data_IF_253051948317
#
_entry.id   IF_253051948317
#
_cell.length_a   1.000
_cell.length_b   1.000
_cell.length_c   1.000
_cell.angle_alpha   90.00
_cell.angle_beta   90.00
_cell.angle_gamma   90.00
#
_symmetry.space_group_name_H-M   'P 1'
#
loop_
_entity.id
_entity.type
_entity.pdbx_description
1 polymer ?
#
# COMPACT_ATOMS: atom_id res chain seq x y z
N UNK A 1 -27.11 59.12 -38.03
CA UNK A 1 -25.97 58.62 -37.78
C UNK A 1 -24.55 58.39 -38.91
N UNK A 2 -23.62 59.23 -38.99
CA UNK A 2 -22.80 59.35 -39.66
C UNK A 2 -22.09 57.94 -40.39
N UNK A 3 -22.12 57.66 -41.18
CA UNK A 3 -21.31 56.14 -42.00
C UNK A 3 -19.84 55.99 -41.66
N UNK A 4 -19.34 56.90 -41.17
CA UNK A 4 -17.86 57.01 -40.95
C UNK A 4 -18.15 56.08 -39.31
N UNK A 5 -19.02 56.88 -38.41
CA UNK A 5 -18.79 56.04 -36.93
C UNK A 5 -19.13 54.73 -37.20
N UNK A 6 -19.92 54.19 -37.99
CA UNK A 6 -20.37 52.50 -38.13
C UNK A 6 -18.98 51.93 -38.44
N UNK A 7 -17.98 52.20 -39.28
CA UNK A 7 -16.62 51.85 -39.63
C UNK A 7 -15.57 51.75 -38.57
N UNK A 8 -15.93 52.42 -37.86
CA UNK A 8 -14.75 52.98 -36.43
C UNK A 8 -15.54 51.76 -35.79
N UNK A 9 -16.94 51.98 -35.55
CA UNK A 9 -17.29 50.71 -34.51
C UNK A 9 -17.07 49.51 -35.11
N UNK A 10 -17.58 48.98 -36.19
CA UNK A 10 -17.17 47.95 -36.68
C UNK A 10 -15.52 47.19 -37.01
N UNK A 11 -14.38 48.57 -37.24
CA UNK A 11 -12.95 48.22 -36.78
C UNK A 11 -12.38 47.90 -35.75
N UNK A 12 -13.13 48.57 -34.36
CA UNK A 12 -12.83 48.31 -33.40
C UNK A 12 -13.60 46.92 -33.01
N UNK A 13 -14.32 46.35 -33.32
CA UNK A 13 -15.15 45.11 -32.92
C UNK A 13 -14.06 43.81 -33.90
N UNK A 14 -13.96 43.98 -34.64
CA UNK A 14 -13.06 43.27 -35.41
C UNK A 14 -11.23 42.82 -34.74
N UNK A 15 -10.84 44.21 -34.56
CA UNK A 15 -9.63 44.37 -33.38
C UNK A 15 -10.29 43.54 -32.33
N UNK A 16 -11.24 43.57 -31.56
CA UNK A 16 -11.30 43.16 -30.07
C UNK A 16 -11.66 41.62 -30.12
N UNK A 17 -12.12 41.00 -31.59
CA UNK A 17 -12.04 39.27 -31.87
C UNK A 17 -10.90 38.88 -31.72
N UNK A 18 -9.95 39.76 -32.65
CA UNK A 18 -8.66 39.20 -33.04
C UNK A 18 -7.53 39.15 -31.92
N UNK A 19 -8.07 39.79 -30.78
CA UNK A 19 -7.07 39.92 -29.31
C UNK A 19 -8.13 38.47 -28.56
N UNK A 20 -8.82 38.21 -28.86
CA UNK A 20 -9.00 37.08 -28.01
C UNK A 20 -8.77 35.67 -27.98
N UNK A 21 -8.06 35.29 -29.60
CA UNK A 21 -7.32 33.93 -29.64
C UNK A 21 -5.79 34.39 -28.99
N UNK A 22 -6.47 34.32 -27.43
CA UNK A 22 -5.71 33.64 -26.03
C UNK A 22 -5.04 32.86 -26.91
N UNK A 23 -3.26 32.81 -26.47
CA UNK A 23 -2.71 31.32 -26.84
C UNK A 23 -3.09 30.03 -25.92
N UNK A 24 -4.28 29.96 -26.29
CA UNK A 24 -4.12 28.18 -25.17
C UNK A 24 -3.05 27.59 -25.53
N UNK A 25 -2.58 27.19 -27.03
CA UNK A 25 -1.64 26.54 -27.57
C UNK A 25 -0.36 26.76 -26.87
N UNK A 26 0.09 27.77 -25.83
CA UNK A 26 1.11 28.12 -25.29
C UNK A 26 1.02 27.20 -23.63
N UNK A 27 -0.08 27.26 -23.25
CA UNK A 27 -0.71 25.82 -22.42
C UNK A 27 -0.18 24.72 -22.68
N UNK A 28 0.12 23.96 -24.14
CA UNK A 28 0.60 23.26 -24.10
C UNK A 28 1.72 22.83 -24.45
N UNK A 29 2.49 23.06 -23.27
CA UNK A 29 4.11 22.96 -23.37
C UNK A 29 4.42 21.52 -22.88
N UNK A 30 5.01 20.61 -23.63
CA UNK A 30 5.88 19.48 -23.34
C UNK A 30 6.54 20.06 -22.31
N UNK A 31 6.79 18.90 -21.65
CA UNK A 31 7.78 19.40 -20.58
C UNK A 31 9.33 19.41 -21.12
N UNK A 32 10.12 20.05 -20.93
CA UNK A 32 11.69 20.08 -21.42
C UNK A 32 12.47 18.86 -20.97
N UNK A 33 11.92 18.32 -19.73
CA UNK A 33 12.82 17.16 -19.22
C UNK A 33 11.79 15.89 -19.77
N UNK A 34 13.21 15.11 -20.65
CA UNK A 34 12.63 14.12 -21.17
C UNK A 34 11.98 12.40 -20.34
N UNK A 35 12.09 12.92 -19.09
CA UNK A 35 11.68 12.05 -18.33
C UNK A 35 10.61 12.41 -17.99
N UNK A 36 9.57 13.57 -18.17
CA UNK A 36 8.23 13.64 -17.83
C UNK A 36 7.70 13.33 -19.31
N UNK A 37 8.42 13.33 -20.04
CA UNK A 37 7.60 12.46 -20.95
C UNK A 37 7.13 11.24 -21.39
N UNK A 38 7.65 10.95 -19.92
CA UNK A 38 7.05 9.22 -20.14
C UNK A 38 5.76 8.97 -20.65
N UNK A 39 5.74 7.83 -20.79
CA UNK A 39 4.77 7.16 -21.48
C UNK A 39 3.72 6.70 -20.39
N UNK A 40 2.29 7.02 -20.35
CA UNK A 40 1.52 6.52 -19.46
C UNK A 40 1.53 5.62 -18.52
N UNK A 41 2.24 4.07 -19.34
CA UNK A 41 2.52 3.14 -18.59
C UNK A 41 4.20 3.45 -17.43
N UNK A 42 5.03 3.91 -17.95
CA UNK A 42 5.92 4.25 -16.92
C UNK A 42 5.37 4.63 -15.43
N UNK A 43 4.45 5.74 -15.97
CA UNK A 43 4.01 6.14 -14.36
C UNK A 43 3.22 5.47 -13.86
N UNK A 44 2.70 4.89 -14.46
CA UNK A 44 1.54 4.05 -13.87
C UNK A 44 2.69 2.72 -12.91
N UNK A 45 3.50 2.01 -13.48
CA UNK A 45 4.50 1.46 -12.93
C UNK A 45 5.22 1.97 -11.82
N UNK A 46 5.45 3.22 -11.71
CA UNK A 46 6.48 4.35 -10.92
C UNK A 46 5.20 4.44 -10.04
N UNK A 47 4.70 4.51 -10.08
CA UNK A 47 3.29 4.81 -9.13
C UNK A 47 2.54 3.65 -8.08
N UNK A 48 2.24 2.29 -8.72
CA UNK A 48 2.32 0.73 -8.17
C UNK A 48 3.60 0.73 -7.35
N UNK A 49 4.68 1.34 -7.55
CA UNK A 49 6.08 0.65 -7.42
C UNK A 49 6.26 1.92 -5.41
N UNK A 50 5.61 2.92 -5.94
CA UNK A 50 5.75 3.43 -4.83
C UNK A 50 4.53 3.01 -3.62
N UNK A 51 3.59 2.33 -4.15
CA UNK A 51 2.53 1.58 -3.70
C UNK A 51 3.29 0.35 -2.60
N UNK A 52 4.06 0.14 -3.25
CA UNK A 52 4.87 -1.33 -2.48
C UNK A 52 6.03 -0.38 -1.68
N UNK A 53 6.55 0.61 -2.20
CA UNK A 53 7.50 1.20 -1.43
C UNK A 53 7.42 1.26 -0.15
N UNK A 54 6.00 1.86 0.31
CA UNK A 54 5.55 1.91 1.65
C UNK A 54 5.66 0.91 2.86
N UNK A 55 5.76 -0.48 2.24
CA UNK A 55 6.16 -1.68 3.33
C UNK A 55 7.71 -1.67 3.40
N UNK A 56 8.51 -1.16 2.24
CA UNK A 56 10.08 -1.79 2.30
C UNK A 56 10.16 -0.49 3.18
N UNK A 57 10.31 0.64 2.89
CA UNK A 57 11.10 1.94 3.01
C UNK A 57 10.22 3.34 4.20
N UNK A 58 11.10 3.57 4.93
CA UNK A 58 10.76 4.51 5.87
C UNK A 58 10.45 6.14 4.80
N UNK A 59 11.19 6.05 3.67
CA UNK A 59 11.19 7.67 2.74
C UNK A 59 11.55 7.43 1.43
N UNK A 60 12.28 8.64 1.07
CA UNK A 60 13.43 8.76 -0.25
C UNK A 60 14.70 8.72 0.19
N UNK A 61 14.94 8.98 1.29
CA UNK A 61 16.52 9.15 1.92
C UNK A 61 16.68 7.42 2.80
N UNK A 62 16.00 6.33 2.33
CA UNK A 62 16.87 4.91 3.48
C UNK A 62 16.03 4.82 4.32
N UNK A 63 17.06 4.21 5.30
CA UNK A 63 16.26 3.83 6.60
C UNK A 63 16.76 5.18 7.72
N UNK A 64 17.68 6.03 6.84
CA UNK A 64 17.80 7.15 8.18
C UNK A 64 17.56 8.48 7.45
N UNK A 65 16.93 8.39 6.37
CA UNK A 65 16.96 9.12 5.17
C UNK A 65 15.75 9.97 6.18
N UNK A 66 14.83 10.99 4.50
CA UNK A 66 13.37 11.73 5.09
C UNK A 66 12.47 10.83 5.64
N UNK A 67 11.88 10.74 6.03
CA UNK A 67 10.52 10.44 6.54
C UNK A 67 8.99 10.72 6.21
N UNK A 68 8.76 9.97 5.38
CA UNK A 68 7.81 10.24 4.77
C UNK A 68 5.99 9.85 5.63
N UNK A 69 6.35 9.92 6.99
CA UNK A 69 5.48 10.13 7.94
C UNK A 69 5.39 10.76 8.81
N UNK A 70 4.86 11.79 9.42
CA UNK A 70 4.97 13.03 10.31
C UNK A 70 5.09 12.34 11.59
N UNK A 71 6.10 12.72 13.05
CA UNK A 71 5.96 12.55 13.50
C UNK A 71 6.81 11.63 14.71
N UNK A 72 7.56 10.88 13.80
CA UNK A 72 8.05 9.67 14.12
C UNK A 72 9.61 9.77 13.03
N UNK A 73 10.52 9.24 13.66
CA UNK A 73 11.89 9.30 12.51
C UNK A 73 11.97 8.48 11.37
N UNK A 74 12.59 8.55 10.29
CA UNK A 74 13.06 7.50 9.27
C UNK A 74 13.10 5.86 10.03
N UNK A 75 14.49 5.98 10.76
CA UNK A 75 14.63 4.58 11.26
C UNK A 75 13.25 3.75 12.23
N UNK A 76 12.85 4.37 12.63
CA UNK A 76 11.85 3.99 13.58
C UNK A 76 10.73 4.42 12.70
N UNK A 77 10.11 4.49 12.10
CA UNK A 77 8.78 4.81 10.78
C UNK A 77 9.01 3.56 9.95
N UNK A 78 9.67 2.70 9.76
CA UNK A 78 9.76 1.29 8.95
C UNK A 78 8.65 -0.02 9.44
N UNK A 79 7.65 0.16 7.87
CA UNK A 79 6.91 -0.48 8.23
C UNK A 79 7.25 -2.26 9.18
N UNK A 80 7.99 -2.88 8.68
CA UNK A 80 8.11 -4.10 9.05
C UNK A 80 8.63 -4.11 10.19
N UNK A 81 9.31 -2.93 10.72
CA UNK A 81 9.56 -2.63 12.21
C UNK A 81 8.68 -2.60 13.17
N UNK A 82 7.77 -1.80 12.42
CA UNK A 82 6.99 -1.05 13.54
C UNK A 82 5.75 -2.28 14.16
N UNK A 83 5.55 -3.20 12.62
CA UNK A 83 5.15 -4.65 12.88
C UNK A 83 5.39 -5.83 13.68
N UNK A 84 6.91 -5.96 13.68
CA UNK A 84 7.39 -6.74 14.62
C UNK A 84 7.40 -5.96 15.71
N UNK A 85 7.25 -5.28 16.06
CA UNK A 85 7.16 -4.32 17.47
C UNK A 85 5.71 -4.79 18.10
N UNK A 86 5.11 -4.10 17.18
CA UNK A 86 3.43 -4.71 17.80
C UNK A 86 3.41 -6.16 17.60
N UNK A 87 3.74 -6.95 17.12
CA UNK A 87 3.07 -8.72 17.47
C UNK A 87 4.49 -9.42 17.82
N UNK A 88 5.54 -8.85 18.07
CA UNK A 88 6.43 -10.10 18.19
C UNK A 88 7.33 -9.96 19.79
N UNK A 89 7.59 -8.18 20.20
CA UNK A 89 8.06 -7.88 21.28
C UNK A 89 7.18 -7.73 22.32
N UNK A 90 5.63 -7.94 22.23
CA UNK A 90 4.57 -8.02 22.83
C UNK A 90 4.55 -9.19 23.78
N UNK A 91 5.11 -10.46 23.45
CA UNK A 91 5.21 -11.84 23.51
C UNK A 91 6.32 -12.15 23.97
N UNK A 92 6.60 -13.71 24.47
CA UNK A 92 7.64 -14.01 25.25
C UNK A 92 8.80 -14.47 23.72
N UNK A 93 8.67 -14.10 23.21
CA UNK A 93 9.70 -14.71 21.85
C UNK A 93 10.43 -13.99 21.52
N UNK A 94 10.53 -12.64 21.77
CA UNK A 94 11.72 -11.51 21.47
C UNK A 94 11.55 -10.43 22.59
N UNK A 95 12.67 -10.14 23.06
CA UNK A 95 13.33 -8.97 24.01
C UNK A 95 14.22 -7.93 22.93
N UNK A 96 13.53 -6.61 22.71
CA UNK A 96 14.77 -5.63 22.75
C UNK A 96 15.66 -5.38 23.40
N UNK A 97 17.02 -5.47 23.01
CA UNK A 97 18.36 -5.31 24.05
C UNK A 97 18.60 -3.74 24.09
N UNK A 98 18.24 -2.95 23.46
CA UNK A 98 18.06 -1.31 23.46
C UNK A 98 16.77 -0.70 23.91
N UNK A 99 17.47 0.53 24.53
CA UNK A 99 15.82 0.91 25.42
C UNK A 99 16.14 2.54 24.93
N UNK A 100 16.92 3.16 23.39
CA UNK A 100 17.07 4.32 23.36
C UNK A 100 16.10 4.75 22.33
N UNK A 101 15.04 4.05 21.69
CA UNK A 101 13.82 4.75 21.17
C UNK A 101 12.61 5.21 21.95
N UNK A 102 12.29 6.28 22.43
CA UNK A 102 10.79 6.67 22.52
C UNK A 102 9.69 5.36 23.00
N UNK A 103 9.39 4.91 23.65
CA UNK A 103 8.33 3.57 23.63
C UNK A 103 8.55 2.41 23.65
N UNK A 104 10.14 1.93 23.14
CA UNK A 104 10.49 0.61 22.97
C UNK A 104 10.07 -0.60 23.39
N UNK A 105 10.70 -0.02 25.09
CA UNK A 105 10.68 -1.11 25.99
C UNK A 105 9.09 -1.38 26.63
N UNK A 106 8.11 -0.47 26.06
CA UNK A 106 6.73 -0.15 26.50
C UNK A 106 5.93 -1.71 25.89
N UNK A 107 6.41 -2.06 24.77
CA UNK A 107 6.10 -3.17 24.09
C UNK A 107 6.43 -4.71 24.76
N UNK A 108 7.85 -4.75 25.52
CA UNK A 108 8.35 -6.27 26.23
C UNK A 108 7.63 -6.40 27.22
N UNK A 109 7.24 -5.02 28.32
CA UNK A 109 6.18 -4.61 29.46
C UNK A 109 4.37 -4.81 29.27
N UNK A 110 4.08 -4.61 28.13
CA UNK A 110 2.62 -4.75 27.74
C UNK A 110 2.58 -3.35 28.81
N UNK A 111 3.19 -2.14 28.83
CA UNK A 111 2.69 -1.20 29.38
C UNK A 111 2.42 0.45 28.55
N UNK A 112 2.09 0.02 27.30
CA UNK A 112 2.05 1.42 26.17
C UNK A 112 -0.19 1.13 26.00
N UNK A 113 -0.08 3.05 26.04
CA UNK A 113 -1.69 2.90 25.92
C UNK A 113 -2.02 3.91 24.32
N UNK A 114 -2.79 4.89 24.06
CA UNK A 114 -3.24 5.19 22.84
C UNK A 114 -2.44 6.37 22.33
N UNK A 115 -1.62 6.87 23.57
CA UNK A 115 -0.32 8.42 23.60
C UNK A 115 0.70 7.39 22.52
N UNK A 116 0.97 6.35 22.72
CA UNK A 116 2.05 5.63 22.55
C UNK A 116 2.51 6.07 21.25
N UNK A 117 3.38 6.49 20.98
CA UNK A 117 4.81 7.23 19.69
C UNK A 117 4.93 5.81 18.61
N UNK A 118 5.61 5.19 19.15
CA UNK A 118 5.24 4.09 17.83
C UNK A 118 4.04 3.62 17.60
N UNK A 119 3.29 3.30 17.74
CA UNK A 119 1.83 2.91 17.91
C UNK A 119 1.23 3.93 16.57
N UNK A 120 1.77 5.35 17.31
CA UNK A 120 1.04 6.34 16.46
C UNK A 120 1.83 6.17 15.26
N UNK A 121 3.03 6.15 15.04
CA UNK A 121 3.83 5.75 13.75
C UNK A 121 3.17 5.04 12.92
N UNK A 122 3.13 3.71 13.36
CA UNK A 122 2.26 2.36 12.62
C UNK A 122 1.43 3.15 12.14
N UNK A 123 0.28 2.98 12.87
CA UNK A 123 -0.86 3.54 12.58
C UNK A 123 -0.99 4.38 11.46
N UNK A 124 0.09 5.93 10.82
CA UNK A 124 0.23 6.68 9.66
C UNK A 124 0.85 5.99 9.00
N UNK A 125 1.75 4.86 9.10
CA UNK A 125 2.54 4.32 8.11
C UNK A 125 0.96 3.81 7.22
N UNK A 126 0.60 2.83 7.58
CA UNK A 126 -0.57 2.11 7.39
C UNK A 126 -1.81 3.49 6.28
N UNK A 127 -1.66 4.05 7.21
CA UNK A 127 -2.69 5.31 6.58
C UNK A 127 -1.94 6.20 5.02
N UNK A 128 -1.05 6.00 5.17
CA UNK A 128 -0.01 6.73 4.35
C UNK A 128 0.21 5.79 2.94
N UNK A 129 0.26 4.11 3.37
CA UNK A 129 0.26 3.12 2.68
C UNK A 129 -1.69 3.11 1.59
N UNK A 130 -2.08 3.39 2.28
CA UNK A 130 -3.64 3.27 2.27
C UNK A 130 -3.83 4.58 0.76
N UNK A 131 -3.55 5.79 1.18
CA UNK A 131 -3.21 6.76 0.50
C UNK A 131 -2.48 6.62 -0.63
N UNK A 132 -1.27 6.17 -1.10
CA UNK A 132 -0.56 5.92 -1.69
C UNK A 132 -1.77 5.10 -3.00
N UNK A 133 -2.18 3.91 -2.46
CA UNK A 133 -3.04 2.69 -3.13
C UNK A 133 -4.35 3.58 -3.89
N UNK A 134 -5.26 4.56 -2.70
CA UNK A 134 -6.06 5.16 -3.48
C UNK A 134 -5.74 5.95 -4.43
N UNK A 135 -4.55 6.70 -4.18
CA UNK A 135 -4.09 7.70 -5.52
C UNK A 135 -3.86 6.97 -6.64
N UNK A 136 -3.12 5.91 -6.49
CA UNK A 136 -3.12 5.05 -7.66
C UNK A 136 -4.37 4.58 -8.68
N UNK A 137 -5.18 4.02 -7.52
CA UNK A 137 -6.75 3.60 -8.33
C UNK A 137 -7.22 4.73 -8.82
N UNK A 138 -7.22 5.42 -8.29
CA UNK A 138 -7.67 7.15 -8.98
C UNK A 138 -7.32 6.91 -10.16
N UNK A 139 -5.62 7.55 -10.32
CA UNK A 139 -4.83 8.03 -11.89
C UNK A 139 -4.77 6.98 -12.78
N UNK A 140 -4.76 5.56 -12.77
CA UNK A 140 -4.75 4.16 -13.06
C UNK A 140 -5.42 3.36 -12.82
N UNK A 141 -6.56 3.26 -12.04
CA UNK A 141 -7.41 2.13 -11.71
C UNK A 141 -8.25 1.24 -13.01
N UNK A 142 -7.93 1.97 -14.51
CA UNK A 142 -8.51 1.48 -15.10
C UNK A 142 -7.32 1.12 -16.63
N UNK A 143 -6.31 1.67 -16.11
CA UNK A 143 -4.84 1.17 -16.54
C UNK A 143 -5.00 -0.22 -17.10
N UNK A 144 -4.45 -1.05 -16.25
CA UNK A 144 -3.92 -2.72 -16.08
C UNK A 144 -4.72 -2.92 -14.82
N UNK A 145 -5.42 -3.88 -15.15
CA UNK A 145 -6.30 -5.14 -14.40
C UNK A 145 -5.56 -5.37 -13.32
N UNK A 146 -4.61 -5.63 -13.31
CA UNK A 146 -3.30 -6.79 -12.38
C UNK A 146 -2.63 -5.90 -11.51
N UNK A 147 -2.49 -4.77 -12.18
CA UNK A 147 -2.21 -3.71 -11.40
C UNK A 147 -2.77 -3.15 -10.30
N UNK A 148 -3.80 -3.37 -10.98
CA UNK A 148 -5.19 -2.35 -9.78
C UNK A 148 -5.55 -3.13 -8.86
N UNK A 149 -5.42 -4.53 -9.01
CA UNK A 149 -5.67 -5.32 -8.46
C UNK A 149 -4.56 -5.79 -7.31
N UNK A 150 -2.96 -5.39 -7.45
CA UNK A 150 -2.03 -5.88 -6.81
C UNK A 150 -2.18 -4.05 -5.52
N UNK A 151 -2.41 -3.10 -6.40
CA UNK A 151 -2.85 -1.40 -5.27
C UNK A 151 -3.92 -1.94 -4.72
N UNK A 152 -4.85 -2.75 -4.88
CA UNK A 152 -5.88 -3.00 -3.76
C UNK A 152 -5.82 -4.28 -2.94
N UNK A 153 -4.82 -5.34 -3.12
CA UNK A 153 -3.84 -6.15 -2.23
C UNK A 153 -3.06 -5.13 -1.23
N UNK A 154 -2.73 -4.27 -1.58
CA UNK A 154 -1.60 -3.45 -0.66
C UNK A 154 -2.72 -2.88 0.21
N UNK A 155 -3.77 -2.75 -0.29
CA UNK A 155 -4.72 -0.85 0.55
C UNK A 155 -5.43 -2.18 1.45
N UNK A 156 -5.83 -3.44 1.00
CA UNK A 156 -6.44 -4.71 1.88
C UNK A 156 -5.16 -4.75 2.81
N UNK A 157 -4.04 -4.93 2.52
CA UNK A 157 -3.54 -5.46 3.72
C UNK A 157 -2.83 -4.64 4.80
N UNK A 158 -2.94 -3.38 4.44
CA UNK A 158 -3.23 -1.95 5.36
C UNK A 158 -3.72 -1.96 5.77
N UNK A 159 -5.72 -2.28 5.39
CA UNK A 159 -6.27 -2.18 6.43
C UNK A 159 -6.59 -3.61 7.49
N UNK A 160 -5.88 -4.74 7.04
CA UNK A 160 -6.09 -6.04 7.41
C UNK A 160 -5.19 -5.71 8.98
N UNK A 161 -4.07 -4.94 8.97
CA UNK A 161 -3.68 -4.20 9.88
C UNK A 161 -3.60 -3.62 11.10
N UNK A 162 -4.25 -2.63 10.24
CA UNK A 162 -5.48 -1.48 10.85
C UNK A 162 -6.78 -2.21 11.57
N UNK A 163 -7.58 -3.11 10.91
CA UNK A 163 -8.18 -4.05 11.76
C UNK A 163 -7.64 -4.88 12.75
N UNK A 164 -6.86 -5.73 12.76
CA UNK A 164 -6.06 -6.66 14.18
C UNK A 164 -5.75 -5.47 14.98
N UNK A 165 -4.71 -4.85 14.41
CA UNK A 165 -3.72 -3.60 15.63
C UNK A 165 -5.18 -2.98 16.56
N UNK A 166 -5.66 -2.09 15.89
CA UNK A 166 -6.87 -0.82 16.30
C UNK A 166 -8.42 -1.67 15.89
N UNK A 167 -8.65 -2.30 15.47
CA UNK A 167 -10.16 -2.41 15.58
C UNK A 167 -10.72 -1.62 14.86
N UNK A 168 -11.29 -0.65 15.05
CA UNK A 168 -12.58 0.41 14.47
C UNK A 168 -11.57 1.40 13.82
N UNK A 169 -11.95 1.93 12.83
CA UNK A 169 -11.03 2.58 12.13
C UNK A 169 -11.70 3.89 11.47
N UNK A 170 -10.87 4.82 11.19
CA UNK A 170 -11.52 5.74 9.57
C UNK A 170 -11.33 4.83 8.15
N UNK A 171 -12.36 4.45 7.45
CA UNK A 171 -12.40 3.87 6.14
C UNK A 171 -12.59 4.95 5.05
N UNK A 172 -11.90 4.88 4.24
CA UNK A 172 -11.82 5.08 2.78
C UNK A 172 -11.44 4.53 1.54
N UNK A 173 -11.99 4.88 0.55
CA UNK A 173 -11.07 3.98 -0.70
C UNK A 173 -10.87 5.06 -1.94
N UNK A 174 -11.11 5.84 -1.26
CA UNK A 174 -11.05 7.55 -2.45
C UNK A 174 -9.95 8.69 -1.44
N UNK A 175 -9.35 9.37 -2.70
CA UNK A 175 -8.65 10.03 -2.36
C UNK A 175 -10.02 11.51 -2.16
N UNK A 176 -9.86 12.01 -0.60
CA UNK A 176 -11.35 13.17 -0.46
C UNK A 176 -10.02 13.97 0.47
N UNK A 177 -10.79 15.18 0.54
CA UNK A 177 -10.35 16.25 1.43
C UNK A 177 -11.35 16.48 3.28
N UNK A 178 -12.01 15.64 3.22
CA UNK A 178 -12.92 15.32 4.39
C UNK A 178 -12.66 14.39 5.14
N UNK A 179 -12.62 13.93 6.04
CA UNK A 179 -12.37 13.31 7.47
C UNK A 179 -13.20 12.30 7.25
N UNK A 180 -12.68 10.76 6.66
CA UNK A 180 -12.99 9.54 6.67
C UNK A 180 -13.97 9.08 7.88
N UNK A 181 -15.26 8.37 7.57
CA UNK A 181 -16.20 7.76 8.45
C UNK A 181 -15.64 6.55 9.22
N UNK A 182 -15.24 6.24 10.66
CA UNK A 182 -14.97 5.51 11.36
C UNK A 182 -16.06 4.25 10.90
N UNK A 183 -15.20 3.45 10.64
CA UNK A 183 -15.66 1.91 10.29
C UNK A 183 -15.64 0.93 11.36
N UNK A 184 -16.77 0.02 11.67
CA UNK A 184 -16.60 -0.89 12.78
C UNK A 184 -15.81 -2.13 12.14
N UNK A 185 -15.34 -3.07 13.31
CA UNK A 185 -13.94 -3.91 13.20
C UNK A 185 -14.93 -5.16 12.27
N UNK A 186 -16.27 -5.75 12.19
CA UNK A 186 -16.63 -6.08 12.11
C UNK A 186 -17.54 -6.35 10.24
N UNK A 187 -17.45 -4.87 10.11
CA UNK A 187 -17.64 -4.67 8.55
C UNK A 187 -16.66 -3.91 7.84
N UNK A 188 -15.34 -3.85 8.67
CA UNK A 188 -14.04 -3.46 7.81
C UNK A 188 -13.91 -5.44 7.66
N UNK A 189 -14.07 -5.96 8.55
CA UNK A 189 -13.48 -7.46 7.93
C UNK A 189 -14.46 -8.06 6.54
N UNK A 190 -15.88 -7.99 6.80
CA UNK A 190 -16.65 -8.29 5.65
C UNK A 190 -16.31 -7.24 3.96
N UNK A 191 -15.81 -6.23 4.36
CA UNK A 191 -15.49 -5.28 3.29
C UNK A 191 -13.93 -5.62 2.84
N UNK A 192 -13.18 -6.55 3.74
CA UNK A 192 -12.29 -6.70 3.12
C UNK A 192 -11.84 -8.28 2.79
N UNK A 193 -12.87 -9.12 3.15
CA UNK A 193 -13.31 -10.70 2.66
C UNK A 193 -13.52 -9.99 1.26
N UNK A 194 -14.59 -9.07 1.09
CA UNK A 194 -15.33 -8.90 0.02
C UNK A 194 -14.40 -8.52 -1.14
N UNK A 195 -13.60 -7.25 -0.95
CA UNK A 195 -12.63 -6.84 -1.51
C UNK A 195 -11.53 -7.88 -2.07
N UNK A 196 -10.84 -8.83 -1.29
CA UNK A 196 -10.08 -9.84 -2.02
C UNK A 196 -10.66 -10.22 -2.31
N UNK A 197 -11.66 -10.95 -2.30
CA UNK A 197 -12.75 -12.33 -3.54
C UNK A 197 -13.19 -11.86 -4.53
N UNK A 198 -13.50 -10.56 -4.61
CA UNK A 198 -14.11 -9.58 -5.84
C UNK A 198 -13.11 -8.96 -6.61
N UNK A 199 -12.53 -8.41 -6.32
CA UNK A 199 -11.85 -7.45 -6.69
C UNK A 199 -10.10 -7.99 -7.00
N UNK A 200 -9.91 -8.50 -6.52
CA UNK A 200 -8.05 -9.01 -6.14
C UNK A 200 -7.68 -10.20 -6.29
N UNK A 201 -8.39 -11.73 -5.69
CA UNK A 201 -8.19 -13.03 -6.39
C UNK A 201 -8.23 -13.20 -7.62
N UNK A 202 -9.36 -12.96 -8.86
CA UNK A 202 -9.70 -13.11 -9.68
C UNK A 202 -8.73 -12.44 -11.08
N UNK A 203 -8.01 -11.38 -10.46
CA UNK A 203 -7.43 -10.77 -11.37
C UNK A 203 -6.02 -10.20 -11.30
N UNK A 204 -5.31 -10.76 -10.03
CA UNK A 204 -4.29 -11.14 -9.90
C UNK A 204 -3.70 -12.16 -10.61
N UNK A 205 -1.86 -12.55 -10.69
CA UNK A 205 -1.39 -13.43 -11.30
C UNK A 205 -1.30 -14.71 -10.90
N UNK A 206 -0.96 -15.74 -12.01
CA UNK A 206 -0.97 -17.38 -10.84
C UNK A 206 0.82 -17.01 -9.99
N UNK A 207 0.64 -17.88 -8.93
CA UNK A 207 1.47 -17.92 -8.13
C UNK A 207 3.11 -18.46 -8.51
N UNK A 208 3.66 -17.38 -8.31
CA UNK A 208 5.06 -17.39 -9.17
C UNK A 208 6.16 -17.28 -8.20
N UNK A 209 7.03 -18.98 -7.53
CA UNK A 209 7.90 -19.02 -7.05
C UNK A 209 9.15 -18.14 -7.35
N UNK A 210 10.07 -17.94 -6.25
CA UNK A 210 11.43 -17.76 -6.80
C UNK A 210 12.16 -18.87 -8.03
N UNK A 211 12.47 -18.54 -8.89
CA UNK A 211 13.46 -19.14 -10.03
C UNK A 211 14.26 -18.48 -10.23
N UNK A 212 15.43 -18.36 -11.30
CA UNK A 212 16.47 -17.75 -11.81
C UNK A 212 15.82 -17.53 -12.86
N UNK A 213 14.17 -17.88 -13.38
CA UNK A 213 14.07 -17.43 -14.87
C UNK A 213 12.77 -16.56 -14.23
N UNK A 214 12.41 -16.27 -12.85
CA UNK A 214 10.97 -15.91 -12.78
C UNK A 214 11.04 -14.29 -12.86
N UNK A 215 10.63 -14.20 -14.11
CA UNK A 215 10.47 -12.32 -13.77
C UNK A 215 9.21 -11.78 -13.35
N UNK A 216 9.06 -10.99 -12.30
CA UNK A 216 8.29 -10.50 -11.60
C UNK A 216 8.01 -10.80 -9.95
N UNK A 217 8.91 -11.73 -9.40
CA UNK A 217 8.67 -12.14 -8.45
C UNK A 217 9.40 -10.89 -7.50
N UNK A 218 7.82 -11.32 -5.96
CA UNK A 218 8.42 -10.16 -4.92
C UNK A 218 6.65 -9.07 -5.61
N UNK A 219 6.49 -9.57 -6.58
CA UNK A 219 4.71 -8.49 -6.80
C UNK A 219 3.90 -9.67 -6.07
N UNK A 220 2.64 -9.25 -5.69
CA UNK A 220 1.58 -9.73 -5.44
C UNK A 220 1.03 -10.05 -6.37
N UNK A 221 0.99 -11.80 -5.92
CA UNK A 221 0.33 -12.59 -6.65
C UNK A 221 -1.31 -13.34 -6.45
N UNK A 222 -1.63 -14.58 -6.69
CA UNK A 222 -2.95 -14.87 -6.16
C UNK A 222 -2.85 -15.91 -4.72
N UNK A 223 -1.69 -16.33 -4.49
CA UNK A 223 -0.71 -16.93 -3.23
C UNK A 223 -1.10 -16.28 -2.16
N UNK A 224 -0.42 -15.00 -2.02
CA UNK A 224 -0.46 -13.62 -1.31
C UNK A 224 -1.93 -13.38 -0.68
N UNK A 225 -2.81 -13.00 -1.69
CA UNK A 225 -4.31 -12.87 -1.73
C UNK A 225 -5.04 -13.87 -0.63
N UNK A 226 -4.55 -15.67 -0.95
CA UNK A 226 -5.06 -16.37 -0.57
C UNK A 226 -4.69 -17.01 0.87
N UNK A 227 -3.02 -16.20 1.00
CA UNK A 227 -2.23 -16.20 2.56
C UNK A 227 -3.26 -15.37 3.47
N UNK A 228 -3.50 -14.29 3.26
CA UNK A 228 -3.98 -12.81 3.82
C UNK A 228 -5.91 -13.47 4.21
N UNK A 229 -6.54 -13.89 2.76
CA UNK A 229 -7.78 -14.84 3.36
C UNK A 229 -7.70 -15.99 4.13
N UNK A 230 -6.58 -16.79 4.20
CA UNK A 230 -6.55 -17.74 5.36
C UNK A 230 -6.75 -16.86 6.58
N UNK A 231 -5.74 -15.93 6.96
CA UNK A 231 -5.47 -14.99 8.49
C UNK A 231 -6.80 -14.67 8.41
N UNK A 232 -7.54 -13.72 7.59
CA UNK A 232 -8.67 -13.20 8.15
C UNK A 232 -10.18 -14.30 8.56
N UNK A 233 -9.84 -15.65 8.03
CA UNK A 233 -11.02 -16.41 8.23
C UNK A 233 -10.39 -16.92 9.26
N UNK A 234 -9.26 -17.41 10.04
CA UNK A 234 -8.64 -17.96 11.18
C UNK A 234 -9.11 -16.86 12.37
N UNK A 235 -8.87 -15.70 12.00
CA UNK A 235 -9.51 -14.47 13.12
C UNK A 235 -10.79 -14.22 13.05
N UNK A 236 -11.38 -14.63 12.25
CA UNK A 236 -13.53 -14.27 11.78
C UNK A 236 -13.86 -14.19 13.13
N UNK A 237 -13.62 -14.79 14.54
CA UNK A 237 -14.25 -15.12 15.43
C UNK A 237 -14.06 -13.73 16.55
N UNK A 238 -12.72 -13.47 16.51
CA UNK A 238 -11.83 -12.31 17.05
C UNK A 238 -12.39 -10.98 16.69
N UNK A 239 -12.84 -11.03 15.33
CA UNK A 239 -13.29 -10.08 14.26
C UNK A 239 -15.00 -9.68 14.55
N UNK A 240 -15.69 -10.99 14.35
CA UNK A 240 -17.37 -10.61 14.31
C UNK A 240 -17.65 -11.56 15.25
N UNK A 241 -17.33 -12.20 16.40
CA UNK A 241 -18.09 -13.18 17.03
C UNK A 241 -18.39 -14.00 16.25
N UNK A 242 -17.86 -14.37 14.97
CA UNK A 242 -18.46 -16.39 14.72
C UNK A 242 -17.09 -16.65 13.82
N UNK A 243 -16.50 -17.38 14.17
CA UNK A 243 -15.74 -18.49 13.34
C UNK A 243 -16.15 -19.00 12.40
N UNK A 244 -15.18 -18.89 11.23
CA UNK A 244 -14.92 -19.66 9.96
C UNK A 244 -13.73 -20.17 9.33
N UNK A 245 -13.38 -21.54 10.30
CA UNK A 245 -12.80 -22.16 10.18
C UNK A 245 -12.94 -23.06 8.98
N UNK A 246 -13.33 -23.29 8.31
CA UNK A 246 -13.93 -24.15 6.80
C UNK A 246 -13.19 -23.25 6.01
N UNK A 247 -13.26 -21.73 5.86
CA UNK A 247 -12.92 -21.06 4.76
C UNK A 247 -11.32 -20.73 5.29
N UNK A 248 -11.06 -20.65 6.55
CA UNK A 248 -9.66 -20.70 7.21
C UNK A 248 -8.57 -21.49 6.06
N UNK A 249 -9.23 -23.59 6.37
CA UNK A 249 -8.84 -24.35 5.79
C UNK A 249 -9.19 -24.26 4.61
N UNK A 250 -10.04 -23.85 3.64
CA UNK A 250 -9.69 -24.10 2.42
C UNK A 250 -8.52 -22.93 1.37
N UNK A 251 -8.87 -21.85 2.21
CA UNK A 251 -7.28 -20.72 1.49
C UNK A 251 -6.23 -21.61 1.85
N UNK A 252 -5.91 -21.35 2.97
CA UNK A 252 -4.58 -22.40 4.02
C UNK A 252 -4.10 -23.80 2.66
N UNK A 253 -5.34 -24.38 2.27
CA UNK A 253 -5.14 -25.13 1.26
C UNK A 253 -4.82 -25.01 -0.11
N UNK A 254 -5.36 -23.74 -0.43
CA UNK A 254 -4.34 -23.71 -1.97
C UNK A 254 -3.42 -22.75 -2.23
N UNK A 255 -3.10 -22.40 -0.43
CA UNK A 255 -1.64 -21.89 -0.60
C UNK A 255 -0.70 -23.28 -0.53
N UNK A 256 -1.14 -24.60 -0.03
CA UNK A 256 0.00 -25.71 0.23
C UNK A 256 -0.38 -26.52 -1.34
N UNK A 257 -1.52 -25.87 -1.87
CA UNK A 257 -1.24 -26.92 -3.20
C UNK A 257 -0.81 -25.90 -4.24
N UNK A 258 -0.16 -24.88 -3.75
CA UNK A 258 0.47 -23.74 -5.19
C UNK A 258 1.82 -24.12 -5.29
N UNK A 259 2.35 -23.48 -6.22
CA UNK A 259 3.80 -24.27 -6.82
C UNK A 259 4.74 -23.65 -5.60
N UNK A 260 4.46 -22.73 -4.64
CA UNK A 260 5.07 -22.56 -3.60
C UNK A 260 5.39 -24.04 -2.36
N UNK A 261 6.54 -24.23 -2.12
CA UNK A 261 7.28 -25.10 -1.00
C UNK A 261 7.68 -24.70 -0.34
N UNK A 262 7.81 -24.94 1.27
CA UNK A 262 9.36 -25.24 1.62
C UNK A 262 10.50 -25.14 1.48
N UNK A 263 11.42 -24.56 1.61
CA UNK A 263 12.81 -24.40 1.24
C UNK A 263 13.61 -25.74 2.46
N UNK A 264 13.70 -26.83 1.86
CA UNK A 264 14.11 -27.83 2.10
C UNK A 264 15.71 -28.52 1.96
N UNK A 265 16.37 -27.41 1.26
CA UNK A 265 18.03 -28.29 1.08
C UNK A 265 18.71 -26.98 1.93
N UNK A 266 19.43 -28.30 2.71
CA UNK A 266 20.82 -28.07 3.05
C UNK A 266 21.90 -27.19 2.25
N UNK A 267 22.63 -26.35 2.75
CA UNK A 267 23.95 -25.83 1.83
C UNK A 267 24.79 -25.59 2.61
N UNK A 268 25.60 -26.17 3.27
CA UNK A 268 27.05 -26.65 4.05
C UNK A 268 26.35 -26.94 5.12
N UNK A 269 27.26 -26.00 6.44
CA UNK A 269 26.57 -26.34 8.03
C UNK A 269 25.45 -25.53 8.08
N UNK A 270 24.39 -24.54 7.03
CA UNK A 270 23.22 -24.07 7.42
C UNK A 270 22.29 -24.45 7.07
N UNK A 271 21.13 -24.89 7.86
CA UNK A 271 20.04 -25.71 7.64
C UNK A 271 19.25 -24.68 6.56
N UNK A 272 18.29 -25.17 6.34
CA UNK A 272 17.43 -24.59 4.81
C UNK A 272 16.50 -23.68 5.47
N UNK A 273 16.01 -23.71 7.13
CA UNK A 273 15.03 -22.90 7.32
C UNK A 273 16.52 -21.29 7.64
N UNK A 274 17.57 -21.75 8.20
CA UNK A 274 18.85 -20.37 8.22
C UNK A 274 18.66 -19.60 7.18
N UNK A 275 19.32 -20.71 5.95
CA UNK A 275 19.32 -19.87 4.00
C UNK A 275 17.79 -18.70 4.04
N UNK A 276 17.03 -18.95 4.27
CA UNK A 276 15.96 -18.29 4.22
C UNK A 276 16.02 -16.90 4.98
N UNK A 277 16.88 -16.63 5.55
CA UNK A 277 17.26 -14.80 6.18
C UNK A 277 18.03 -14.78 5.70
N UNK A 278 19.34 -15.67 4.73
CA UNK A 278 20.66 -15.12 3.98
C UNK A 278 20.14 -13.96 3.33
N UNK A 279 21.20 -12.97 2.89
CA UNK A 279 20.91 -11.97 1.72
C UNK A 279 20.95 -12.39 0.97
N UNK A 280 21.74 -13.44 0.33
CA UNK A 280 21.77 -14.19 -0.51
C UNK A 280 20.71 -15.40 -0.81
N UNK A 281 19.68 -15.28 -0.50
CA UNK A 281 19.26 -16.87 -0.15
C UNK A 281 18.92 -17.67 -1.43
N UNK A 282 19.12 -16.77 -2.47
CA UNK A 282 18.71 -17.41 -4.15
C UNK A 282 19.14 -16.89 -4.86
#
# INVERSE_FOLDING_TARGET
>A
MNTNIKYIFSAAAFMLSVGLTSCTGDLDVNPIDPNLKTKVNTKAESSLNKCYATIAMAGNGGANGDCDVDGIDGGTSGYVRQLFNTQELTTDEAICAWGGDEGILNFNFNTYDASHPMLKGFYNRLYAGITYCNQYLADYGDYNETMSAEARFLRALNYYYLLDEFGNVPFTTAISSSNPVRIVRADLYKWLVDELKTNVEPKLGEPQPKTSATAGYGRVDKAAAWMLLARLYMNAEVYTGTADWANAKLYAKKVIDSPYKLYTTKKGQWSAYQQLFMGDNG
#
